data_IF_888925840705
#
_entry.id   IF_888925840705
#
_cell.length_a   1.000
_cell.length_b   1.000
_cell.length_c   1.000
_cell.angle_alpha   90.00
_cell.angle_beta   90.00
_cell.angle_gamma   90.00
#
_symmetry.space_group_name_H-M   'P 1'
#
loop_
_entity.id
_entity.type
_entity.pdbx_description
1 polymer ?
#
# COMPACT_ATOMS: atom_id res chain seq x y z
N UNK A 1 14.29 8.22 17.18
CA UNK A 1 13.43 7.00 16.31
C UNK A 1 14.54 6.47 15.34
N UNK A 2 14.00 5.39 14.97
CA UNK A 2 15.14 4.08 14.07
C UNK A 2 15.57 4.97 12.79
N UNK A 3 16.76 4.77 12.59
CA UNK A 3 17.32 5.61 11.38
C UNK A 3 17.76 4.79 10.24
N UNK A 4 17.41 3.03 10.11
CA UNK A 4 17.40 2.87 8.80
C UNK A 4 16.54 1.44 9.27
N UNK A 5 15.62 1.30 8.09
CA UNK A 5 14.96 0.14 7.65
C UNK A 5 15.50 -0.96 6.67
N UNK A 6 15.17 -2.40 6.75
CA UNK A 6 15.86 -3.26 6.24
C UNK A 6 14.77 -4.24 5.77
N UNK A 7 14.32 -4.86 4.66
CA UNK A 7 13.79 -5.78 3.98
C UNK A 7 14.45 -7.31 4.47
N UNK A 8 14.36 -8.39 5.18
CA UNK A 8 14.65 -9.37 5.10
C UNK A 8 13.22 -10.60 4.27
N UNK A 9 13.93 -11.46 3.41
CA UNK A 9 13.10 -12.18 2.83
C UNK A 9 13.57 -13.55 2.77
N UNK A 10 12.95 -14.50 3.68
CA UNK A 10 13.09 -16.02 3.95
C UNK A 10 13.05 -16.91 2.56
N UNK A 11 14.89 -17.77 2.27
CA UNK A 11 14.93 -18.84 1.50
C UNK A 11 13.62 -19.69 0.52
N UNK A 12 13.40 -19.97 2.16
CA UNK A 12 12.18 -21.11 2.24
C UNK A 12 11.21 -20.90 3.08
N UNK A 13 9.97 -21.53 3.11
CA UNK A 13 8.93 -21.49 4.17
C UNK A 13 9.21 -21.90 5.46
N UNK A 14 10.31 -23.04 5.46
CA UNK A 14 10.98 -23.68 7.07
C UNK A 14 11.36 -22.70 7.26
N UNK A 15 12.16 -21.99 6.75
CA UNK A 15 13.14 -20.41 7.07
C UNK A 15 11.99 -19.75 7.83
N UNK A 16 10.90 -19.10 7.17
CA UNK A 16 9.72 -18.10 7.34
C UNK A 16 9.35 -18.41 9.12
N UNK A 17 9.23 -19.86 9.22
CA UNK A 17 8.85 -19.77 10.98
C UNK A 17 9.93 -19.95 11.44
N UNK A 18 11.34 -19.76 11.54
CA UNK A 18 12.52 -20.19 12.23
C UNK A 18 12.61 -18.21 12.31
N UNK A 19 12.45 -17.70 11.33
CA UNK A 19 12.94 -16.02 11.53
C UNK A 19 11.63 -15.57 11.96
N UNK A 20 10.38 -15.79 12.09
CA UNK A 20 9.48 -15.20 13.05
C UNK A 20 9.85 -15.67 14.63
N UNK A 21 10.34 -16.88 14.95
CA UNK A 21 10.60 -17.46 16.54
C UNK A 21 11.52 -16.37 16.64
N UNK A 22 12.90 -16.33 15.89
CA UNK A 22 14.16 -15.54 16.10
C UNK A 22 13.69 -13.97 16.04
N UNK A 23 13.33 -13.50 15.22
CA UNK A 23 12.96 -12.40 15.43
C UNK A 23 12.37 -11.98 17.09
N UNK A 24 11.20 -12.70 17.10
CA UNK A 24 10.78 -12.45 18.39
C UNK A 24 11.76 -12.07 19.82
N UNK A 25 12.77 -13.45 20.13
CA UNK A 25 13.41 -13.46 20.79
C UNK A 25 14.45 -12.19 20.64
N UNK A 26 14.82 -11.88 19.48
CA UNK A 26 16.34 -10.75 19.25
C UNK A 26 15.05 -9.37 19.96
N UNK A 27 13.56 -9.31 19.39
CA UNK A 27 12.98 -8.12 19.98
C UNK A 27 12.69 -8.28 21.76
N UNK A 28 12.99 -9.43 22.10
CA UNK A 28 13.22 -9.21 23.55
C UNK A 28 14.48 -8.76 24.05
N UNK A 29 15.54 -9.24 23.65
CA UNK A 29 16.67 -9.06 24.07
C UNK A 29 17.31 -7.82 23.61
N UNK A 30 16.71 -6.52 22.93
CA UNK A 30 17.13 -5.14 22.61
C UNK A 30 15.50 -4.77 22.20
N UNK A 31 15.39 -4.13 22.89
CA UNK A 31 14.15 -3.06 23.02
C UNK A 31 14.08 -1.96 21.82
N UNK A 32 15.37 -1.60 21.41
CA UNK A 32 15.37 -0.62 20.10
C UNK A 32 14.99 -1.18 18.77
N UNK A 33 15.01 -2.46 18.64
CA UNK A 33 14.80 -3.40 17.17
C UNK A 33 13.31 -3.40 17.33
N UNK A 34 13.12 -2.74 15.92
CA UNK A 34 11.36 -2.74 15.67
C UNK A 34 11.10 -4.03 14.54
N UNK A 35 10.21 -5.01 14.40
CA UNK A 35 10.00 -5.46 13.47
C UNK A 35 8.74 -5.11 13.60
N UNK A 36 8.24 -4.64 11.66
CA UNK A 36 7.11 -4.72 11.23
C UNK A 36 7.23 -5.42 10.08
N UNK A 37 5.68 -6.36 9.62
CA UNK A 37 5.37 -6.91 8.63
C UNK A 37 4.89 -5.93 7.68
N UNK A 38 5.40 -5.57 6.06
CA UNK A 38 4.71 -5.00 5.73
C UNK A 38 3.03 -5.79 4.62
N UNK A 39 2.18 -5.29 4.84
CA UNK A 39 0.49 -5.61 4.61
C UNK A 39 1.09 -5.89 2.58
N UNK A 40 1.57 -4.94 2.45
CA UNK A 40 1.60 -4.52 0.77
C UNK A 40 2.43 -5.54 0.13
N UNK A 41 3.85 -5.55 0.41
CA UNK A 41 4.76 -6.18 -0.22
C UNK A 41 4.95 -7.68 0.16
N UNK A 42 3.99 -7.81 1.39
CA UNK A 42 4.48 -9.40 2.61
C UNK A 42 6.03 -9.82 2.62
N UNK A 43 6.64 -8.18 2.71
CA UNK A 43 8.12 -8.52 2.93
C UNK A 43 8.25 -7.99 5.04
N UNK A 44 9.05 -9.32 5.68
CA UNK A 44 9.38 -8.90 6.80
C UNK A 44 10.73 -7.27 6.98
N UNK A 45 10.17 -5.97 7.62
CA UNK A 45 10.73 -5.37 7.44
C UNK A 45 11.37 -4.82 9.04
N UNK A 46 12.77 -4.83 9.20
CA UNK A 46 13.60 -4.58 10.07
C UNK A 46 13.94 -3.82 10.37
N UNK A 47 13.66 -3.09 11.59
CA UNK A 47 14.30 -1.26 11.61
C UNK A 47 15.09 -1.27 12.96
N UNK A 48 16.26 -0.48 12.98
CA UNK A 48 17.62 -0.29 13.92
C UNK A 48 18.01 0.67 13.83
N UNK A 49 18.60 1.45 15.01
CA UNK A 49 19.09 2.50 15.32
C UNK A 49 20.37 3.06 14.30
N UNK A 50 21.23 1.62 13.57
CA UNK A 50 22.32 2.30 13.00
C UNK A 50 23.11 0.70 12.21
N UNK A 51 23.28 1.06 10.80
CA UNK A 51 24.12 -0.10 10.25
C UNK A 51 24.57 -1.57 10.68
N UNK A 52 25.71 -0.93 11.77
CA UNK A 52 25.89 -1.96 12.83
C UNK A 52 25.42 -2.65 13.86
N UNK A 53 24.19 -2.53 14.35
CA UNK A 53 23.24 -2.97 14.39
C UNK A 53 22.39 -3.99 13.60
N UNK A 54 22.22 -3.43 12.64
CA UNK A 54 21.40 -4.98 11.70
C UNK A 54 22.62 -5.13 10.88
N UNK A 55 23.90 -5.88 11.12
CA UNK A 55 24.68 -6.17 10.39
C UNK A 55 25.06 -7.60 11.49
N UNK A 56 25.34 -7.13 12.75
CA UNK A 56 25.25 -7.83 13.80
C UNK A 56 23.85 -8.78 14.41
N UNK A 57 22.91 -8.08 14.11
CA UNK A 57 21.19 -9.18 13.66
C UNK A 57 21.46 -9.95 12.82
N UNK A 58 21.93 -9.98 11.36
CA UNK A 58 21.89 -10.83 10.48
C UNK A 58 22.80 -12.24 10.53
N UNK A 59 24.22 -11.51 11.36
CA UNK A 59 24.97 -12.24 11.37
C UNK A 59 24.27 -13.46 12.13
N UNK A 60 23.85 -13.09 13.72
CA UNK A 60 23.19 -13.82 14.64
C UNK A 60 22.02 -14.84 14.06
N UNK A 61 21.66 -14.41 12.73
CA UNK A 61 20.44 -15.03 12.40
C UNK A 61 20.45 -16.10 11.64
N UNK A 62 21.72 -16.14 10.48
CA UNK A 62 22.58 -17.06 9.92
C UNK A 62 22.99 -17.82 10.83
N UNK A 63 24.14 -17.71 12.32
CA UNK A 63 25.29 -18.25 12.68
C UNK A 63 24.13 -19.11 13.86
N UNK A 64 23.48 -18.66 14.35
CA UNK A 64 22.29 -19.00 16.00
C UNK A 64 21.64 -19.41 15.80
N UNK A 65 20.77 -19.08 14.49
CA UNK A 65 19.72 -19.82 14.09
C UNK A 65 19.08 -20.25 13.09
N UNK A 66 20.26 -20.45 12.06
CA UNK A 66 20.70 -21.00 11.01
C UNK A 66 19.78 -20.65 10.06
N UNK A 67 19.05 -19.48 9.97
CA UNK A 67 18.12 -19.09 9.04
C UNK A 67 18.73 -18.42 7.57
N UNK A 68 18.64 -18.62 6.69
CA UNK A 68 19.19 -18.26 5.35
C UNK A 68 17.79 -17.46 4.98
N UNK A 69 18.30 -15.71 5.33
CA UNK A 69 17.54 -14.85 4.85
C UNK A 69 18.56 -13.99 3.97
N UNK A 70 17.53 -13.51 2.89
CA UNK A 70 18.14 -12.01 2.17
C UNK A 70 17.97 -10.97 2.71
N UNK A 71 18.90 -9.84 2.71
CA UNK A 71 18.58 -8.71 3.14
C UNK A 71 18.81 -7.79 1.64
N UNK A 72 17.99 -7.01 2.12
CA UNK A 72 17.86 -5.81 1.16
C UNK A 72 17.26 -4.81 1.33
N UNK A 73 16.82 -3.57 0.61
CA UNK A 73 16.50 -2.44 0.78
C UNK A 73 14.89 -2.30 0.66
N UNK A 74 14.34 -1.78 1.73
CA UNK A 74 13.28 -2.14 1.79
C UNK A 74 12.29 -1.15 0.24
N UNK A 75 11.18 -2.40 -0.16
CA UNK A 75 10.35 -1.74 -1.36
C UNK A 75 9.67 -0.25 -0.67
N UNK A 76 9.73 0.79 -1.28
CA UNK A 76 9.11 1.88 -0.95
C UNK A 76 7.70 1.95 -1.51
N UNK A 77 6.42 1.76 -0.58
CA UNK A 77 5.34 2.14 -1.42
C UNK A 77 4.83 3.43 -1.93
N UNK A 78 5.63 3.40 -2.91
CA UNK A 78 4.97 4.96 -3.75
C UNK A 78 3.61 4.91 -3.83
N UNK A 79 3.21 6.59 -3.06
CA UNK A 79 1.99 6.34 -3.47
C UNK A 79 1.65 7.90 -4.36
N UNK A 80 0.73 7.76 -5.51
CA UNK A 80 0.64 8.37 -6.82
C UNK A 80 -0.50 9.61 -6.34
N UNK A 81 -0.32 10.93 -6.80
CA UNK A 81 -0.90 11.85 -6.99
C UNK A 81 -0.90 13.31 -7.61
N UNK A 82 -2.34 13.12 -7.75
CA UNK A 82 -1.92 14.39 -8.83
C UNK A 82 -1.50 15.60 -8.76
N UNK A 83 -1.05 16.92 -9.86
CA UNK A 83 -0.31 17.71 -9.26
C UNK A 83 -1.39 18.68 -9.92
N UNK A 84 -1.96 18.57 -11.24
CA UNK A 84 -2.98 19.93 -11.20
C UNK A 84 -4.48 19.63 -11.10
N UNK A 85 -5.57 20.21 -11.35
CA UNK A 85 -6.95 20.38 -11.54
C UNK A 85 -6.79 19.56 -12.99
N UNK A 86 -7.61 18.30 -13.26
CA UNK A 86 -8.39 18.03 -14.39
C UNK A 86 -10.13 17.76 -14.04
N UNK A 87 -10.85 18.19 -15.31
CA UNK A 87 -11.94 17.66 -15.85
C UNK A 87 -12.00 16.46 -17.05
N UNK A 88 -12.33 15.75 -16.48
CA UNK A 88 -12.73 14.43 -17.31
C UNK A 88 -14.20 13.99 -17.22
N UNK A 89 -14.62 13.53 -18.68
CA UNK A 89 -15.95 12.81 -18.82
C UNK A 89 -15.80 11.37 -19.01
N UNK A 90 -16.22 10.44 -18.07
CA UNK A 90 -16.28 9.24 -18.23
C UNK A 90 -18.13 8.80 -18.79
N UNK A 91 -17.81 8.19 -20.18
CA UNK A 91 -18.66 7.59 -20.84
C UNK A 91 -18.77 6.41 -21.35
N UNK A 92 -20.18 5.69 -20.69
CA UNK A 92 -20.38 4.23 -20.80
C UNK A 92 -21.78 3.85 -21.56
N UNK A 93 -21.50 3.30 -22.98
CA UNK A 93 -22.47 3.25 -23.38
C UNK A 93 -22.45 1.76 -23.88
N UNK A 94 -23.13 0.78 -23.34
CA UNK A 94 -23.67 -0.66 -23.66
C UNK A 94 -24.76 -1.17 -24.53
N UNK A 95 -25.28 -1.20 -25.45
CA UNK A 95 -26.59 -1.33 -25.89
C UNK A 95 -26.42 -2.72 -26.53
N UNK A 96 -26.83 -3.79 -25.89
CA UNK A 96 -26.64 -5.20 -26.83
C UNK A 96 -28.23 -5.88 -26.41
N UNK A 97 -28.95 -5.23 -27.50
CA UNK A 97 -30.40 -6.09 -27.84
C UNK A 97 -31.89 -5.80 -26.94
N UNK A 98 -31.04 -5.37 -25.94
CA UNK A 98 -32.19 -5.06 -24.21
C UNK A 98 -32.05 -4.07 -23.62
N UNK A 99 -32.64 -3.95 -22.43
CA UNK A 99 -32.38 -2.94 -21.37
C UNK A 99 -30.79 -2.47 -21.29
N UNK A 100 -30.45 -1.34 -22.29
CA UNK A 100 -29.21 -0.61 -22.16
C UNK A 100 -28.75 0.00 -20.59
N UNK A 101 -27.41 -0.86 -20.69
CA UNK A 101 -27.32 0.67 -19.77
C UNK A 101 -26.32 1.89 -20.24
N UNK A 102 -26.46 2.61 -20.13
CA UNK A 102 -26.04 4.61 -20.19
C UNK A 102 -25.50 5.02 -19.16
N UNK A 103 -24.28 5.12 -19.09
CA UNK A 103 -23.60 5.66 -17.75
C UNK A 103 -22.94 7.50 -18.37
N UNK A 104 -23.19 8.24 -18.05
CA UNK A 104 -22.24 10.01 -18.86
C UNK A 104 -22.37 10.63 -17.15
N UNK A 105 -20.69 10.35 -16.65
CA UNK A 105 -20.64 11.51 -15.31
C UNK A 105 -19.27 12.05 -16.24
N UNK A 106 -19.45 13.50 -15.85
CA UNK A 106 -18.49 14.28 -15.82
C UNK A 106 -17.49 14.91 -14.53
N UNK A 107 -16.42 14.64 -14.62
CA UNK A 107 -16.12 14.53 -12.44
C UNK A 107 -14.46 15.54 -12.81
N UNK A 108 -14.65 16.63 -11.71
CA UNK A 108 -13.33 17.20 -11.79
C UNK A 108 -12.51 16.56 -10.64
N UNK A 109 -11.65 16.55 -11.04
CA UNK A 109 -10.28 16.01 -9.82
C UNK A 109 -9.38 17.52 -9.72
N UNK A 110 -9.39 17.12 -8.37
CA UNK A 110 -8.27 18.12 -7.66
C UNK A 110 -7.39 17.73 -6.80
N UNK A 111 -5.88 18.06 -6.78
CA UNK A 111 -4.93 17.49 -5.77
C UNK A 111 -5.30 18.21 -4.42
N UNK A 112 -5.89 17.31 -3.50
CA UNK A 112 -5.57 17.54 -2.11
C UNK A 112 -4.44 17.94 -1.56
N UNK A 113 -4.62 18.48 -0.01
CA UNK A 113 -3.39 18.43 0.65
C UNK A 113 -3.04 17.05 1.43
N UNK A 114 -1.63 17.32 1.87
CA UNK A 114 -0.78 15.84 1.69
C UNK A 114 -1.31 15.89 3.24
N UNK A 115 -1.67 14.35 3.30
CA UNK A 115 -2.44 13.52 4.15
C UNK A 115 -3.90 13.57 4.81
N UNK A 116 -4.60 14.43 3.79
CA UNK A 116 -5.81 14.68 4.03
C UNK A 116 -6.56 13.27 2.83
N UNK A 117 -6.46 12.35 2.08
CA UNK A 117 -6.73 11.15 1.82
C UNK A 117 -7.54 11.93 0.72
N UNK A 118 -8.69 10.91 -0.08
CA UNK A 118 -9.62 11.42 -0.52
C UNK A 118 -11.08 11.30 -0.09
N UNK A 119 -11.29 12.59 -1.38
CA UNK A 119 -12.72 13.47 -1.12
C UNK A 119 -13.32 13.10 -2.04
N UNK A 120 -14.58 13.09 -1.71
CA UNK A 120 -15.84 13.44 -2.73
C UNK A 120 -16.61 13.85 -2.27
N UNK A 121 -16.96 14.81 -3.37
CA UNK A 121 -18.01 16.02 -3.68
C UNK A 121 -18.89 15.98 -4.45
N UNK A 122 -20.32 15.76 -4.04
CA UNK A 122 -21.33 15.45 -5.22
C UNK A 122 -22.14 17.01 -5.47
N UNK A 123 -21.53 17.46 -6.48
CA UNK A 123 -21.81 19.08 -7.43
C UNK A 123 -22.95 18.67 -8.43
N UNK A 124 -23.64 17.61 -8.53
CA UNK A 124 -24.72 17.58 -9.60
C UNK A 124 -26.05 18.66 -9.19
N UNK A 125 -26.17 19.83 -10.33
CA UNK A 125 -27.09 20.37 -9.91
C UNK A 125 -28.57 19.69 -10.69
N UNK A 126 -29.72 19.95 -9.95
CA UNK A 126 -31.27 19.50 -10.65
C UNK A 126 -31.17 18.67 -10.60
N UNK A 127 -30.82 17.32 -10.03
CA UNK A 127 -31.06 16.08 -10.00
C UNK A 127 -30.81 15.12 -11.28
N UNK A 128 -29.72 15.70 -12.16
CA UNK A 128 -29.09 15.01 -13.50
C UNK A 128 -28.94 13.57 -13.25
N UNK A 129 -28.31 13.22 -11.98
CA UNK A 129 -27.97 11.93 -11.18
C UNK A 129 -28.60 11.33 -10.33
N UNK A 130 -29.56 10.21 -10.51
CA UNK A 130 -30.28 10.38 -9.02
C UNK A 130 -29.36 9.53 -8.13
N UNK A 131 -29.67 10.25 -6.57
CA UNK A 131 -29.13 9.93 -5.49
C UNK A 131 -28.22 8.36 -5.34
N UNK A 132 -28.68 7.30 -5.84
CA UNK A 132 -28.38 5.80 -5.89
C UNK A 132 -27.77 5.56 -6.58
N UNK A 133 -27.05 6.23 -7.71
CA UNK A 133 -26.17 6.27 -8.27
C UNK A 133 -24.94 6.85 -8.05
N UNK A 134 -24.96 7.82 -6.81
CA UNK A 134 -23.32 8.12 -6.66
C UNK A 134 -22.28 7.52 -5.81
N UNK A 135 -23.63 6.78 -4.95
CA UNK A 135 -22.47 5.81 -4.39
C UNK A 135 -21.83 4.25 -5.01
N UNK A 136 -22.39 3.91 -6.16
CA UNK A 136 -21.57 3.45 -7.33
C UNK A 136 -21.08 4.13 -8.08
N UNK A 137 -20.74 5.32 -8.29
CA UNK A 137 -19.81 6.09 -9.20
C UNK A 137 -18.51 6.49 -8.52
N UNK A 138 -18.74 6.56 -6.92
CA UNK A 138 -17.70 7.18 -5.95
C UNK A 138 -16.90 5.46 -5.36
N UNK A 139 -17.52 4.58 -5.47
CA UNK A 139 -16.82 3.53 -5.59
C UNK A 139 -16.26 2.87 -6.24
N UNK A 140 -16.43 2.75 -7.28
CA UNK A 140 -16.04 2.88 -9.19
C UNK A 140 -14.64 3.44 -9.03
N UNK A 141 -14.79 4.74 -8.96
CA UNK A 141 -13.46 6.00 -8.68
C UNK A 141 -12.23 4.81 -7.56
N UNK A 142 -13.15 4.78 -6.14
CA UNK A 142 -12.14 4.25 -5.39
C UNK A 142 -11.57 2.99 -5.41
N UNK A 143 -12.23 2.59 -6.32
CA UNK A 143 -11.85 1.29 -6.89
C UNK A 143 -10.47 1.37 -8.26
N UNK A 144 -10.60 2.25 -9.00
CA UNK A 144 -9.71 2.43 -9.77
C UNK A 144 -8.45 3.40 -9.40
N UNK A 145 -8.52 4.18 -8.32
CA UNK A 145 -7.42 4.30 -7.87
C UNK A 145 -6.65 3.89 -6.56
N UNK A 146 -7.55 2.33 -6.46
CA UNK A 146 -6.49 0.96 -5.90
C UNK A 146 -5.00 0.85 -6.87
N UNK A 147 -5.88 0.76 -8.26
CA UNK A 147 -4.50 0.52 -8.97
C UNK A 147 -4.00 1.65 -9.99
N UNK A 148 -3.04 2.41 -9.36
CA UNK A 148 -1.88 3.37 -10.29
C UNK A 148 -1.65 3.28 -11.73
N UNK A 149 -2.22 3.86 -12.31
CA UNK A 149 -1.70 3.64 -13.58
C UNK A 149 -0.35 4.65 -13.90
N UNK A 150 0.64 3.63 -13.95
CA UNK A 150 2.11 4.63 -14.36
C UNK A 150 2.10 4.65 -15.20
#
# INVERSE_FOLDING_TARGET
EPVLSIAIEPKTKADQEKLGRSLSKLTEEDPTFKVETDTETGQTIISGMGELHLEIIVDRLLREFGVDANVGKPQVSYRETITKEAQIEGKYIRQSGGRGQFGHVVIKFEPNEYGKGFEFEDKTKGGAIPKEYIKPIEKGITEAMATGSM
#
